data_IF_112861239723
#
_entry.id   IF_112861239723
#
_cell.length_a   1.000
_cell.length_b   1.000
_cell.length_c   1.000
_cell.angle_alpha   90.00
_cell.angle_beta   90.00
_cell.angle_gamma   90.00
#
_symmetry.space_group_name_H-M   'P 1'
#
loop_
_entity.id
_entity.type
_entity.pdbx_description
1 polymer ?
#
# COMPACT_ATOMS: atom_id res chain seq x y z
N UNK A 1 -13.50 23.42 -15.91
CA UNK A 1 -14.72 22.49 -15.44
C UNK A 1 -15.80 22.02 -16.09
N UNK A 2 -16.40 21.37 -17.00
CA UNK A 2 -17.26 21.50 -17.68
C UNK A 2 -18.95 22.18 -16.89
N UNK A 3 -18.97 22.84 -16.57
CA UNK A 3 -20.69 23.10 -16.36
C UNK A 3 -21.53 22.37 -17.25
N UNK A 4 -21.96 21.61 -16.37
CA UNK A 4 -23.54 21.11 -17.39
C UNK A 4 -22.91 19.53 -17.85
N UNK A 5 -22.03 19.38 -17.83
CA UNK A 5 -21.90 17.58 -18.94
C UNK A 5 -22.46 16.70 -17.99
N UNK A 6 -21.83 16.87 -16.86
CA UNK A 6 -22.01 15.25 -15.31
C UNK A 6 -22.61 16.04 -14.21
N UNK A 7 -23.92 14.91 -13.98
CA UNK A 7 -24.57 15.15 -13.26
C UNK A 7 -24.07 14.97 -11.36
N UNK A 8 -22.93 14.18 -11.54
CA UNK A 8 -22.02 14.12 -10.41
C UNK A 8 -20.31 13.46 -10.52
N UNK A 9 -19.82 13.41 -9.91
CA UNK A 9 -18.03 12.99 -10.29
C UNK A 9 -18.19 11.57 -10.21
N UNK A 10 -19.19 10.46 -9.34
CA UNK A 10 -19.21 9.46 -10.06
C UNK A 10 -19.51 9.11 -11.18
N UNK A 11 -20.60 9.88 -11.83
CA UNK A 11 -20.60 9.50 -13.88
C UNK A 11 -19.71 10.29 -14.83
N UNK A 12 -18.71 10.79 -14.16
CA UNK A 12 -17.65 10.83 -14.61
C UNK A 12 -16.70 10.03 -15.00
N UNK A 13 -16.50 9.45 -13.58
CA UNK A 13 -15.64 8.27 -13.19
C UNK A 13 -16.33 6.94 -13.69
N UNK A 14 -17.53 6.74 -13.96
CA UNK A 14 -18.18 5.59 -14.67
C UNK A 14 -17.71 5.81 -16.12
N UNK A 15 -17.75 7.01 -16.68
CA UNK A 15 -17.62 6.93 -18.20
C UNK A 15 -15.73 6.95 -18.63
N UNK A 16 -14.89 7.00 -17.71
CA UNK A 16 -13.77 7.06 -17.35
C UNK A 16 -13.55 5.51 -17.60
N UNK A 17 -14.13 4.43 -16.71
CA UNK A 17 -14.18 3.30 -16.67
C UNK A 17 -14.26 2.39 -17.69
N UNK A 18 -15.52 2.91 -18.59
CA UNK A 18 -16.33 2.70 -19.72
C UNK A 18 -15.14 2.48 -21.17
N UNK A 19 -14.68 3.86 -20.91
CA UNK A 19 -13.62 4.31 -21.81
C UNK A 19 -12.16 3.42 -21.81
N UNK A 20 -12.12 2.90 -20.79
CA UNK A 20 -10.58 1.88 -20.27
C UNK A 20 -10.98 0.26 -21.07
N UNK A 21 -12.55 -0.22 -20.54
CA UNK A 21 -12.72 -1.19 -21.27
C UNK A 21 -12.47 -1.20 -22.76
N UNK A 22 -13.53 -0.34 -23.05
CA UNK A 22 -13.61 -0.36 -24.63
C UNK A 22 -12.62 0.03 -26.08
N UNK A 23 -11.47 0.79 -24.84
CA UNK A 23 -10.88 1.05 -25.90
C UNK A 23 -9.35 0.21 -25.33
N UNK A 24 -9.27 -0.26 -24.31
CA UNK A 24 -8.17 -1.02 -23.47
C UNK A 24 -6.86 -0.38 -23.40
N UNK A 25 -7.09 1.49 -23.77
CA UNK A 25 -6.24 2.13 -22.67
C UNK A 25 -6.73 2.46 -21.34
N UNK A 26 -5.74 2.99 -20.98
CA UNK A 26 -5.59 3.75 -19.08
C UNK A 26 -6.07 5.07 -19.19
N UNK A 27 -6.77 5.50 -18.23
CA UNK A 27 -7.21 6.58 -18.03
C UNK A 27 -6.12 7.60 -18.30
N UNK A 28 -4.66 7.12 -18.13
CA UNK A 28 -3.13 8.33 -17.52
C UNK A 28 -3.45 8.48 -19.30
N UNK A 29 -3.50 7.48 -19.93
CA UNK A 29 -3.39 7.82 -21.94
C UNK A 29 -3.91 9.01 -21.97
N UNK A 30 -5.28 9.03 -21.74
CA UNK A 30 -5.77 10.14 -21.90
C UNK A 30 -6.21 11.06 -21.26
N UNK A 31 -5.05 11.60 -20.45
CA UNK A 31 -4.66 12.52 -19.14
C UNK A 31 -5.90 13.31 -18.47
N UNK A 32 -6.32 11.47 -18.20
CA UNK A 32 -7.21 12.24 -16.76
C UNK A 32 -6.82 11.61 -15.74
N UNK A 33 -6.70 12.88 -15.19
CA UNK A 33 -5.28 12.51 -13.92
C UNK A 33 -6.63 12.65 -12.49
N UNK A 34 -6.14 11.57 -11.99
CA UNK A 34 -7.27 11.63 -10.55
C UNK A 34 -6.23 12.93 -9.65
N UNK A 35 -7.43 13.24 -8.67
CA UNK A 35 -7.61 14.19 -7.98
C UNK A 35 -6.89 13.54 -6.34
N UNK A 36 -5.82 12.58 -6.69
CA UNK A 36 -5.46 11.34 -5.39
C UNK A 36 -4.13 12.05 -5.13
N UNK A 37 -3.61 12.62 -3.88
CA UNK A 37 -2.37 12.54 -3.36
C UNK A 37 -1.90 11.46 -3.62
N UNK A 38 -0.10 11.40 -4.35
CA UNK A 38 0.25 10.51 -4.32
C UNK A 38 1.07 10.10 -3.06
N UNK A 39 1.64 8.79 -3.36
CA UNK A 39 2.23 8.10 -1.93
C UNK A 39 3.90 8.92 -1.97
N UNK A 40 4.10 8.52 -0.54
CA UNK A 40 5.89 9.06 -0.31
C UNK A 40 6.51 8.15 -0.46
N UNK A 41 7.72 7.77 -0.73
CA UNK A 41 8.60 6.88 -0.75
C UNK A 41 10.08 7.40 0.02
N UNK A 42 10.30 6.52 1.04
CA UNK A 42 11.88 6.80 1.72
C UNK A 42 12.67 5.42 1.19
N UNK A 43 13.57 5.75 0.88
CA UNK A 43 15.05 4.91 1.06
C UNK A 43 16.09 4.31 0.14
N UNK A 44 16.97 3.74 0.03
CA UNK A 44 18.12 4.00 -1.21
C UNK A 44 17.82 3.05 -2.43
N UNK A 45 16.63 3.87 -2.93
CA UNK A 45 16.74 4.47 -4.27
C UNK A 45 16.53 5.19 -5.35
N UNK A 46 16.92 4.69 -7.08
CA UNK A 46 16.82 5.80 -7.28
C UNK A 46 16.43 5.92 -8.49
N UNK A 47 15.65 6.92 -8.99
CA UNK A 47 14.71 7.04 -9.68
C UNK A 47 15.32 8.17 -10.85
N UNK A 48 14.40 7.93 -12.72
CA UNK A 48 14.58 8.89 -13.22
C UNK A 48 13.43 9.67 -13.36
N UNK A 49 13.48 10.96 -13.35
CA UNK A 49 11.74 11.58 -13.33
C UNK A 49 12.08 12.57 -14.58
N UNK A 50 10.95 12.35 -15.46
CA UNK A 50 11.06 13.55 -16.62
C UNK A 50 10.61 14.90 -16.10
N UNK A 51 11.06 15.66 -16.13
CA UNK A 51 10.79 16.95 -15.95
C UNK A 51 10.31 17.97 -16.96
N UNK A 52 9.46 19.03 -17.00
CA UNK A 52 8.37 19.58 -18.00
C UNK A 52 8.89 20.13 -19.27
N UNK A 53 10.97 20.12 -19.20
CA UNK A 53 11.71 20.44 -20.30
C UNK A 53 11.33 19.36 -21.38
N UNK A 54 11.49 18.20 -20.67
CA UNK A 54 11.30 16.79 -21.24
C UNK A 54 12.90 16.39 -20.80
N UNK A 55 13.63 16.35 -20.04
CA UNK A 55 15.27 16.56 -19.79
C UNK A 55 15.04 15.53 -18.19
N UNK A 56 15.79 14.07 -18.07
CA UNK A 56 15.64 13.45 -17.25
C UNK A 56 16.60 14.25 -15.90
N UNK A 57 15.94 13.34 -14.76
CA UNK A 57 16.35 13.97 -13.42
C UNK A 57 16.74 12.99 -12.86
N UNK A 58 17.71 12.50 -12.08
CA UNK A 58 18.10 11.29 -11.25
C UNK A 58 17.71 12.19 -9.58
N UNK A 59 16.90 11.32 -9.29
CA UNK A 59 16.76 11.36 -7.55
C UNK A 59 16.37 10.33 -6.86
N UNK A 60 17.66 10.00 -5.75
CA UNK A 60 17.54 8.97 -4.62
C UNK A 60 16.51 9.38 -3.69
N UNK A 61 16.04 8.30 -3.37
CA UNK A 61 14.91 8.35 -2.25
C UNK A 61 14.98 8.75 -0.96
N UNK A 62 16.54 8.55 -0.82
CA UNK A 62 17.51 8.45 0.69
C UNK A 62 18.13 9.77 0.72
N UNK A 63 18.96 9.95 -0.24
CA UNK A 63 20.07 10.99 -0.32
C UNK A 63 19.80 12.39 -0.97
N UNK A 64 18.25 12.42 -2.18
CA UNK A 64 18.19 13.68 -2.45
C UNK A 64 16.86 14.44 -1.60
N UNK A 65 16.45 13.46 -0.96
CA UNK A 65 15.00 13.93 -0.33
C UNK A 65 14.59 14.17 0.93
N UNK A 66 14.16 14.69 1.71
CA UNK A 66 13.88 15.19 3.16
C UNK A 66 13.14 14.35 3.57
N UNK A 67 12.61 14.02 5.12
CA UNK A 67 11.93 13.12 5.65
C UNK A 67 10.55 13.03 5.61
N UNK A 68 10.22 13.86 4.70
CA UNK A 68 8.84 13.80 3.73
C UNK A 68 8.83 12.89 2.84
N UNK A 69 10.32 12.46 2.00
CA UNK A 69 10.01 11.32 0.89
C UNK A 69 9.91 12.04 -0.53
N UNK A 70 10.24 11.04 -1.22
CA UNK A 70 9.92 11.52 -2.83
C UNK A 70 8.67 11.11 -2.71
N UNK A 71 7.77 12.40 -3.52
CA UNK A 71 6.67 12.17 -3.84
C UNK A 71 6.08 11.68 -5.01
N UNK A 72 5.43 10.11 -5.22
CA UNK A 72 5.09 9.38 -6.22
C UNK A 72 4.12 10.06 -7.35
N UNK A 73 4.62 10.47 -8.47
CA UNK A 73 3.73 11.36 -9.39
C UNK A 73 2.50 10.56 -10.12
N UNK A 74 1.67 11.40 -10.48
CA UNK A 74 0.29 10.67 -11.02
C UNK A 74 0.64 9.57 -12.03
N UNK A 75 1.59 10.13 -12.62
CA UNK A 75 2.08 8.91 -13.90
C UNK A 75 3.38 8.35 -13.78
N UNK A 76 3.49 6.86 -13.53
CA UNK A 76 4.81 6.65 -13.10
C UNK A 76 5.21 5.55 -14.19
N UNK A 77 4.81 5.79 -15.83
CA UNK A 77 5.00 4.67 -16.84
C UNK A 77 6.49 5.07 -17.30
N UNK A 78 7.48 4.29 -18.34
CA UNK A 78 8.31 4.42 -18.21
C UNK A 78 8.95 5.69 -19.00
N UNK A 79 8.42 6.08 -19.98
CA UNK A 79 8.57 7.41 -20.86
C UNK A 79 8.37 9.03 -19.66
N UNK A 80 7.62 8.37 -18.39
CA UNK A 80 8.11 9.87 -17.09
C UNK A 80 9.21 9.74 -16.00
N UNK A 81 8.85 8.10 -15.44
CA UNK A 81 9.73 7.33 -14.63
C UNK A 81 10.09 6.12 -14.90
N UNK A 82 11.60 6.60 -14.21
CA UNK A 82 12.52 5.24 -14.98
C UNK A 82 12.65 4.44 -13.47
N UNK A 83 12.85 3.11 -12.94
CA UNK A 83 13.70 2.81 -11.92
C UNK A 83 14.92 2.77 -12.67
N UNK A 84 16.10 3.31 -11.81
CA UNK A 84 17.50 3.27 -12.37
C UNK A 84 18.37 2.29 -11.41
N UNK A 85 17.94 2.37 -10.60
CA UNK A 85 19.06 0.99 -9.33
C UNK A 85 18.45 1.31 -7.53
N UNK A 86 18.90 0.24 -7.16
CA UNK A 86 18.15 0.10 -5.73
C UNK A 86 19.54 -0.40 -5.23
N UNK A 87 19.62 -0.33 -3.66
CA UNK A 87 20.24 -1.14 -2.69
C UNK A 87 19.24 -1.22 -1.54
N UNK A 88 18.30 -1.91 -2.03
CA UNK A 88 17.11 -2.49 -0.89
C UNK A 88 16.51 -4.04 -1.08
N UNK A 89 16.36 -4.69 0.00
CA UNK A 89 16.20 -6.22 -0.47
C UNK A 89 14.43 -5.99 -0.26
N UNK A 90 13.66 -5.33 0.27
CA UNK A 90 12.24 -4.88 -0.07
C UNK A 90 11.35 -3.66 -0.09
N UNK A 91 9.97 -3.64 -0.40
CA UNK A 91 9.32 -2.69 0.03
C UNK A 91 8.27 -2.64 0.99
N UNK A 92 8.30 -2.27 2.16
CA UNK A 92 7.29 -2.16 2.97
C UNK A 92 6.32 -0.86 2.76
N UNK A 93 4.66 -0.93 2.62
CA UNK A 93 3.58 -0.39 2.17
C UNK A 93 2.94 -0.11 3.37
N UNK A 94 3.15 1.01 4.23
CA UNK A 94 2.47 1.52 4.94
C UNK A 94 0.75 2.14 5.29
N UNK A 95 0.63 2.47 5.89
CA UNK A 95 -1.02 2.77 5.75
C UNK A 95 -0.85 3.88 6.69
N UNK A 96 -0.64 4.39 7.69
CA UNK A 96 -0.39 5.44 8.49
C UNK A 96 0.68 6.29 8.13
N UNK A 97 0.35 7.40 8.64
CA UNK A 97 1.72 8.45 8.40
C UNK A 97 2.44 8.22 9.65
N UNK A 98 1.79 8.42 10.80
CA UNK A 98 2.27 8.38 11.93
C UNK A 98 3.00 6.84 12.27
N UNK A 99 2.91 5.86 11.52
CA UNK A 99 3.80 4.69 11.52
C UNK A 99 4.82 5.28 10.84
N UNK A 100 4.34 5.42 9.33
CA UNK A 100 5.65 5.87 8.21
C UNK A 100 6.51 7.20 9.05
N UNK A 101 6.16 7.51 9.22
CA UNK A 101 7.09 8.92 9.68
C UNK A 101 8.14 8.41 11.07
N UNK A 102 7.45 8.00 11.94
CA UNK A 102 7.97 6.74 12.57
C UNK A 102 9.15 6.10 12.50
N UNK A 103 8.90 5.17 11.44
CA UNK A 103 10.00 4.07 10.72
C UNK A 103 11.19 4.68 10.66
N UNK A 104 10.65 6.16 9.86
CA UNK A 104 11.60 6.71 9.24
C UNK A 104 12.58 7.40 10.38
N UNK A 105 11.79 7.97 11.08
CA UNK A 105 12.58 8.71 12.36
C UNK A 105 13.53 8.24 13.24
N UNK A 106 13.28 6.74 13.00
CA UNK A 106 14.49 5.32 13.62
C UNK A 106 15.10 4.79 12.64
N UNK A 107 15.30 5.19 11.71
CA UNK A 107 16.13 4.70 10.49
C UNK A 107 15.76 3.65 9.84
N UNK A 108 14.61 2.87 10.01
CA UNK A 108 14.24 1.78 10.45
C UNK A 108 14.48 1.48 8.23
N UNK A 109 14.52 1.80 7.14
CA UNK A 109 14.90 1.60 6.21
C UNK A 109 15.87 1.41 5.81
N UNK A 110 17.27 2.13 6.75
CA UNK A 110 18.89 1.77 6.86
C UNK A 110 19.31 0.50 7.33
N UNK A 111 18.53 0.77 8.50
CA UNK A 111 18.42 -1.00 9.10
C UNK A 111 18.45 -1.95 8.59
N UNK A 112 16.64 -2.05 7.95
CA UNK A 112 16.55 -3.18 7.68
C UNK A 112 16.60 -3.28 6.09
N UNK A 113 17.35 -2.60 5.47
CA UNK A 113 17.47 -2.56 3.90
C UNK A 113 16.42 -2.07 3.38
N UNK A 114 15.52 -1.36 3.44
CA UNK A 114 14.08 -1.37 2.61
C UNK A 114 13.97 -0.09 2.28
N UNK A 115 12.72 -0.01 1.43
CA UNK A 115 11.83 0.90 1.27
C UNK A 115 11.05 1.29 1.66
N UNK A 116 10.48 2.35 2.37
CA UNK A 116 9.06 2.51 2.74
C UNK A 116 8.19 3.43 1.81
N UNK A 117 7.13 2.51 1.82
CA UNK A 117 5.91 4.03 1.12
C UNK A 117 4.86 4.02 1.85
N UNK A 118 4.54 5.15 1.99
CA UNK A 118 3.05 6.07 2.68
C UNK A 118 2.38 5.55 2.02
N UNK A 119 1.13 5.13 2.24
CA UNK A 119 0.07 4.66 1.00
C UNK A 119 -1.43 5.84 1.18
N UNK A 120 -1.05 6.82 2.65
CA UNK A 120 -1.88 7.43 2.70
C UNK A 120 -3.92 6.98 2.73
N UNK A 121 -3.71 5.87 3.61
CA UNK A 121 -5.06 5.36 3.31
C UNK A 121 -5.17 4.15 2.33
N UNK A 122 -5.98 4.28 1.55
CA UNK A 122 -6.73 3.74 -0.24
C UNK A 122 -5.54 4.25 -0.87
N UNK A 123 -4.67 2.98 -1.29
CA UNK A 123 -3.50 3.75 -2.18
C UNK A 123 -4.26 4.22 -3.61
N UNK A 124 -3.77 5.07 -4.02
CA UNK A 124 -4.01 5.25 -5.36
C UNK A 124 -3.70 4.89 -6.19
N UNK A 125 -4.08 4.72 -7.41
CA UNK A 125 -3.76 3.82 -8.81
C UNK A 125 -2.00 4.19 -9.38
N UNK A 126 -1.36 5.55 -9.42
CA UNK A 126 -0.17 5.80 -9.32
C UNK A 126 0.76 5.16 -8.45
N UNK A 127 0.48 4.65 -6.78
CA UNK A 127 1.25 4.25 -5.67
C UNK A 127 1.08 2.48 -5.95
N UNK A 128 -0.09 1.88 -6.43
CA UNK A 128 -0.12 0.85 -6.98
C UNK A 128 0.46 -0.08 -7.95
N UNK A 129 0.71 0.93 -9.45
CA UNK A 129 1.41 0.36 -10.18
C UNK A 129 2.71 1.23 -9.68
N UNK A 130 3.34 2.06 -8.91
CA UNK A 130 4.76 1.63 -8.67
C UNK A 130 5.44 0.70 -8.40
N UNK A 131 4.66 0.66 -7.17
CA UNK A 131 4.89 -1.03 -6.19
C UNK A 131 4.96 -2.23 -7.41
N UNK A 132 3.99 -2.22 -8.32
CA UNK A 132 4.04 -3.20 -9.06
C UNK A 132 5.28 -3.35 -10.46
N UNK A 133 5.44 -2.27 -10.52
CA UNK A 133 6.71 -1.85 -11.60
C UNK A 133 8.33 -2.49 -10.82
N UNK A 134 8.37 -2.33 -9.12
CA UNK A 134 9.03 -2.39 -8.22
C UNK A 134 9.17 -3.78 -8.14
N UNK A 135 8.18 -4.64 -8.14
CA UNK A 135 8.39 -6.26 -8.13
C UNK A 135 8.36 -6.47 -9.36
N UNK A 136 7.78 -6.40 -10.72
CA UNK A 136 8.22 -6.88 -11.71
C UNK A 136 9.42 -6.33 -12.37
N UNK A 137 10.35 -5.56 -12.31
CA UNK A 137 11.03 -4.95 -12.97
C UNK A 137 12.63 -4.77 -12.60
N UNK A 138 12.31 -4.90 -11.42
CA UNK A 138 13.54 -5.07 -9.72
C UNK A 138 13.26 -6.28 -9.13
N UNK A 139 12.48 -7.45 -9.13
CA UNK A 139 12.31 -8.47 -8.24
C UNK A 139 11.86 -8.35 -7.11
N UNK A 140 11.56 -7.26 -6.36
CA UNK A 140 11.40 -6.61 -5.14
C UNK A 140 10.16 -7.06 -4.47
N UNK A 141 10.20 -7.55 -3.00
CA UNK A 141 9.40 -8.45 -2.50
C UNK A 141 8.67 -6.69 -1.86
N UNK A 142 7.32 -6.85 -1.82
CA UNK A 142 6.15 -6.22 -1.40
C UNK A 142 5.54 -6.72 -0.63
N UNK A 143 5.50 -5.93 0.93
CA UNK A 143 4.94 -6.35 1.74
C UNK A 143 4.04 -5.19 2.32
N UNK A 144 2.81 -5.41 3.05
CA UNK A 144 2.16 -4.24 3.30
C UNK A 144 1.76 -4.11 4.78
N UNK A 145 1.73 -3.11 5.71
CA UNK A 145 1.96 -3.42 6.48
C UNK A 145 0.63 -2.29 7.13
N UNK A 146 -0.40 -2.57 7.87
CA UNK A 146 -1.95 -1.89 8.00
C UNK A 146 -2.25 -2.50 9.31
N UNK A 147 -3.15 -1.29 9.55
CA UNK A 147 -4.08 -1.39 10.83
C UNK A 147 -5.01 -3.27 10.89
N UNK A 148 -5.08 -3.31 11.80
CA UNK A 148 -6.09 -4.70 11.80
C UNK A 148 -8.03 -4.33 12.25
N UNK A 149 -8.00 -4.34 10.70
CA UNK A 149 -9.34 -3.62 10.29
C UNK A 149 -10.13 -4.03 9.23
N UNK A 150 -11.31 -4.23 8.66
CA UNK A 150 -11.67 -4.67 7.43
C UNK A 150 -11.24 -3.97 6.58
N UNK A 151 -11.49 -2.08 6.64
CA UNK A 151 -10.82 -1.42 5.60
C UNK A 151 -9.41 -1.34 5.01
N UNK A 152 -8.73 -2.08 5.91
CA UNK A 152 -7.67 -2.66 6.17
C UNK A 152 -7.33 -3.80 5.25
N UNK A 153 -7.29 -4.74 5.14
CA UNK A 153 -7.60 -5.61 4.95
C UNK A 153 -8.06 -5.49 3.08
N UNK A 154 -9.15 -4.84 2.96
CA UNK A 154 -9.45 -4.09 1.59
C UNK A 154 -8.49 -3.33 0.82
N UNK A 155 -7.75 -2.35 1.86
CA UNK A 155 -6.20 -1.71 1.22
C UNK A 155 -5.06 -3.03 0.58
N UNK A 156 -5.05 -4.22 1.73
CA UNK A 156 -4.10 -4.91 1.05
C UNK A 156 -4.31 -5.68 -0.08
N UNK A 157 -5.74 -6.00 -0.15
CA UNK A 157 -6.48 -7.13 -1.73
C UNK A 157 -6.19 -5.50 -2.64
N UNK A 158 -6.46 -4.67 -2.58
CA UNK A 158 -6.55 -3.84 -3.78
C UNK A 158 -4.97 -4.00 -4.25
N UNK A 159 -4.46 -3.62 -3.17
CA UNK A 159 -2.49 -4.08 -3.70
C UNK A 159 -2.37 -5.25 -4.17
N UNK A 160 -3.05 -6.42 -3.84
CA UNK A 160 -2.33 -7.78 -3.66
C UNK A 160 -3.52 -8.27 -5.13
N UNK A 161 -4.77 -8.40 -4.81
CA UNK A 161 -5.76 -8.53 -6.37
C UNK A 161 -6.64 -7.48 -7.12
N UNK A 162 -6.23 -6.51 -6.62
CA UNK A 162 -6.67 -5.36 -7.71
C UNK A 162 -8.40 -4.92 -6.98
N UNK A 163 -9.17 -4.12 -7.63
CA UNK A 163 -10.53 -3.73 -6.86
C UNK A 163 -11.37 -4.40 -7.93
N UNK A 164 -12.57 -4.46 -7.54
CA UNK A 164 -13.30 -5.58 -8.48
C UNK A 164 -14.05 -4.82 -9.47
N UNK A 165 -14.54 -3.70 -9.32
CA UNK A 165 -14.91 -2.25 -10.18
C UNK A 165 -13.91 -2.29 -11.08
N UNK A 166 -12.85 -2.55 -11.08
CA UNK A 166 -11.49 -2.30 -11.94
C UNK A 166 -10.77 -3.19 -12.55
N UNK A 167 -11.40 -4.90 -12.28
CA UNK A 167 -11.09 -5.84 -12.56
C UNK A 167 -10.41 -5.49 -14.15
N UNK A 168 -10.26 -5.35 -15.24
CA UNK A 168 -10.29 -4.92 -16.30
C UNK A 168 -8.91 -4.40 -16.45
N UNK A 169 -8.27 -3.54 -14.82
CA UNK A 169 -7.11 -2.96 -15.40
C UNK A 169 -6.54 -3.81 -13.83
N UNK A 170 -6.59 -4.68 -13.15
CA UNK A 170 -5.99 -5.31 -12.10
C UNK A 170 -4.84 -6.04 -12.66
N UNK A 171 -3.99 -6.44 -13.84
CA UNK A 171 -2.56 -6.65 -14.73
C UNK A 171 -2.66 -5.61 -14.72
N UNK A 172 -2.42 -4.39 -14.31
CA UNK A 172 -1.59 -3.00 -14.34
C UNK A 172 -0.98 -2.86 -13.00
N UNK A 173 -2.27 -2.91 -12.13
CA UNK A 173 -2.38 -2.46 -10.70
C UNK A 173 -1.97 -3.26 -9.68
N UNK A 174 -2.27 -4.79 -10.14
CA UNK A 174 -2.34 -5.25 -8.83
C UNK A 174 -0.91 -6.00 -9.01
N UNK A 175 -0.17 -6.59 -7.90
CA UNK A 175 0.68 -7.32 -7.39
C UNK A 175 0.47 -8.19 -6.14
N UNK A 176 0.33 -9.68 -6.64
CA UNK A 176 -0.17 -10.55 -6.44
C UNK A 176 0.85 -11.21 -5.41
N UNK A 177 1.94 -11.18 -5.87
CA UNK A 177 3.16 -11.47 -4.66
C UNK A 177 3.53 -10.92 -3.63
N UNK A 178 2.61 -9.93 -3.70
CA UNK A 178 2.14 -8.86 -2.25
C UNK A 178 2.46 -9.76 -0.92
N UNK A 179 2.68 -9.81 0.31
CA UNK A 179 2.31 -10.51 1.69
C UNK A 179 2.35 -9.48 2.69
N UNK A 180 0.98 -10.19 3.27
CA UNK A 180 0.57 -9.07 4.24
C UNK A 180 1.14 -9.08 5.34
N UNK A 181 1.69 -8.05 6.18
CA UNK A 181 2.54 -8.11 7.03
C UNK A 181 2.03 -7.99 8.57
N UNK A 182 1.19 -7.55 8.57
CA UNK A 182 0.11 -7.73 9.94
C UNK A 182 -0.51 -6.08 9.84
N UNK A 183 -1.14 -5.62 10.71
CA UNK A 183 -1.26 -6.35 12.13
C UNK A 183 -2.38 -7.75 11.87
N UNK A 184 -2.23 -8.68 12.29
CA UNK A 184 -2.96 -9.65 11.97
C UNK A 184 -4.18 -9.79 13.26
N UNK A 185 -5.39 -10.34 12.97
CA UNK A 185 -5.88 -10.47 14.12
C UNK A 185 -5.65 -11.39 15.72
N UNK A 186 -4.75 -11.87 15.30
CA UNK A 186 -4.06 -13.19 16.36
C UNK A 186 -3.35 -11.74 17.03
N UNK A 187 -2.27 -10.97 16.52
CA UNK A 187 -1.54 -10.15 17.50
C UNK A 187 -2.01 -9.64 17.95
N UNK A 188 -3.62 -9.12 18.17
CA UNK A 188 -4.24 -8.49 19.64
C UNK A 188 -4.17 -9.04 20.87
N UNK A 189 -4.39 -10.33 20.55
CA UNK A 189 -3.94 -10.99 21.90
C UNK A 189 -2.73 -11.65 22.04
N UNK A 190 -1.76 -11.89 21.17
CA UNK A 190 -0.70 -12.49 21.06
C UNK A 190 0.51 -11.29 21.84
N UNK A 191 -0.29 -10.04 21.82
CA UNK A 191 0.46 -8.57 22.41
C UNK A 191 -0.39 -7.97 22.93
N UNK A 192 -1.38 -8.49 23.66
CA UNK A 192 -2.28 -7.92 24.23
C UNK A 192 -2.49 -6.37 23.91
N UNK A 193 -2.62 -6.07 23.02
CA UNK A 193 -2.93 -4.78 22.41
C UNK A 193 -3.78 -3.79 22.26
N UNK A 194 -3.75 -2.89 22.92
CA UNK A 194 -5.12 -1.81 23.06
C UNK A 194 -6.38 -2.04 21.35
N UNK A 195 -7.38 -2.31 22.09
CA UNK A 195 -8.26 -2.72 20.76
C UNK A 195 -9.02 -2.04 20.82
N UNK A 196 -10.00 -1.64 19.76
CA UNK A 196 -11.51 -0.56 20.04
C UNK A 196 -12.64 -1.94 19.62
N UNK A 197 -13.68 -1.94 20.32
CA UNK A 197 -14.83 -2.75 19.62
C UNK A 197 -15.25 -2.71 18.51
N UNK A 198 -15.60 -3.90 17.60
CA UNK A 198 -16.30 -3.63 16.45
C UNK A 198 -17.47 -3.13 16.45
N UNK A 199 -17.70 -1.76 14.98
CA UNK A 199 -18.72 -1.24 15.24
C UNK A 199 -19.92 -2.39 14.23
N UNK A 200 -20.93 -1.95 14.40
CA UNK A 200 -22.10 -2.84 13.72
C UNK A 200 -21.34 -2.56 11.88
N UNK A 201 -21.11 -1.61 11.50
CA UNK A 201 -20.73 -1.59 10.11
C UNK A 201 -19.22 -2.53 10.16
N UNK A 202 -18.16 -2.84 10.68
CA UNK A 202 -17.36 -3.47 10.63
C UNK A 202 -17.67 -5.01 10.53
N UNK A 203 -18.62 -5.63 11.30
CA UNK A 203 -19.03 -6.51 11.36
C UNK A 203 -19.53 -6.96 10.02
N UNK A 204 -20.32 -5.87 9.57
CA UNK A 204 -21.15 -6.17 8.11
C UNK A 204 -20.00 -6.06 6.74
N UNK A 205 -18.87 -5.56 7.10
CA UNK A 205 -18.02 -5.38 6.48
C UNK A 205 -16.60 -7.00 6.59
N UNK A 206 -16.91 -7.13 7.58
CA UNK A 206 -16.00 -8.82 7.79
C UNK A 206 -16.84 -10.23 7.23
N UNK A 207 -18.28 -9.84 7.43
CA UNK A 207 -19.26 -11.15 6.62
C UNK A 207 -18.99 -10.66 5.10
N UNK A 208 -19.06 -9.64 4.61
CA UNK A 208 -19.06 -9.21 3.10
C UNK A 208 -17.64 -9.81 2.77
N UNK A 209 -16.78 -9.87 3.18
CA UNK A 209 -15.63 -10.25 2.65
C UNK A 209 -15.55 -11.69 2.84
N UNK A 210 -15.56 -12.11 3.81
CA UNK A 210 -16.19 -13.49 3.68
C UNK A 210 -17.04 -14.29 2.46
N UNK A 211 -17.41 -13.27 1.82
CA UNK A 211 -18.18 -13.76 0.21
C UNK A 211 -17.57 -13.09 -1.03
N UNK A 212 -15.95 -12.53 -0.32
CA UNK A 212 -15.47 -12.40 -2.14
C UNK A 212 -14.54 -12.88 -2.35
N UNK A 213 -14.41 -13.08 -3.34
CA UNK A 213 -13.03 -14.32 -3.96
C UNK A 213 -11.90 -13.72 -3.82
N UNK A 214 -11.57 -12.42 -3.35
CA UNK A 214 -10.19 -12.00 -2.41
C UNK A 214 -9.66 -13.13 -1.21
N UNK A 215 -10.30 -13.18 -0.48
CA UNK A 215 -9.67 -13.14 0.74
C UNK A 215 -10.59 -14.99 1.08
N UNK A 216 -10.55 -15.78 -0.51
CA UNK A 216 -11.20 -17.21 0.17
C UNK A 216 -10.05 -17.79 0.24
N UNK A 217 -8.57 -17.62 0.79
CA UNK A 217 -7.62 -18.26 1.31
C UNK A 217 -8.44 -18.78 2.70
N UNK A 218 -7.66 -19.87 3.23
CA UNK A 218 -7.72 -20.32 4.83
C UNK A 218 -7.00 -19.41 5.48
N UNK A 219 -6.38 -18.68 5.01
CA UNK A 219 -5.56 -18.09 5.99
C UNK A 219 -6.04 -16.61 6.44
N UNK A 220 -7.11 -16.04 5.08
CA UNK A 220 -7.68 -14.77 5.49
C UNK A 220 -9.20 -15.39 6.02
N UNK A 221 -9.97 -16.31 5.75
CA UNK A 221 -10.92 -16.74 6.74
C UNK A 221 -10.78 -17.09 7.61
N UNK A 222 -9.37 -17.42 8.29
CA UNK A 222 -9.55 -17.49 9.78
C UNK A 222 -8.96 -16.03 10.63
N UNK A 223 -8.41 -15.40 9.65
CA UNK A 223 -7.92 -13.71 10.36
C UNK A 223 -9.57 -13.13 10.58
N UNK A 224 -10.37 -13.48 9.32
CA UNK A 224 -11.84 -12.55 9.47
C UNK A 224 -12.32 -13.35 10.90
N UNK A 225 -12.75 -14.68 10.86
CA UNK A 225 -13.53 -15.45 11.06
C UNK A 225 -12.95 -15.08 13.06
N UNK A 226 -11.62 -14.96 13.05
CA UNK A 226 -11.09 -14.46 14.49
C UNK A 226 -11.40 -12.96 14.99
N UNK A 227 -10.98 -12.00 13.96
CA UNK A 227 -11.91 -10.39 14.34
C UNK A 227 -13.33 -10.79 14.68
N UNK A 228 -13.97 -11.32 14.50
CA UNK A 228 -15.26 -11.61 14.28
C UNK A 228 -15.71 -12.23 15.61
N UNK A 229 -14.93 -13.16 16.46
CA UNK A 229 -14.84 -14.24 17.29
C UNK A 229 -14.56 -13.18 18.44
N UNK A 230 -13.31 -11.94 18.06
CA UNK A 230 -12.60 -11.40 19.59
C UNK A 230 -13.72 -10.14 19.57
N UNK A 231 -14.11 -9.64 18.50
CA UNK A 231 -15.22 -8.48 18.58
C UNK A 231 -14.63 -7.24 18.35
N UNK A 232 -12.99 -6.97 18.16
CA UNK A 232 -11.64 -6.35 18.61
C UNK A 232 -11.19 -5.91 17.23
N UNK A 233 -10.45 -4.96 16.80
CA UNK A 233 -9.95 -4.17 16.02
C UNK A 233 -8.67 -3.15 16.76
N UNK A 234 -7.45 -3.29 16.06
CA UNK A 234 -6.57 -2.51 16.33
C UNK A 234 -5.76 -1.31 15.73
N UNK A 235 -5.56 -0.56 15.79
CA UNK A 235 -4.83 0.06 15.08
C UNK A 235 -3.07 -0.23 14.59
N UNK A 236 -2.52 0.36 14.42
CA UNK A 236 -0.94 0.27 14.26
C UNK A 236 -0.16 0.96 15.30
N UNK A 237 -0.95 2.24 15.73
CA UNK A 237 -0.37 2.76 16.90
C UNK A 237 -0.86 1.97 18.48
N UNK A 238 -1.52 0.83 18.38
CA UNK A 238 -1.33 0.22 19.65
C UNK A 238 -0.11 0.08 19.60
N UNK A 239 0.80 -0.72 18.97
CA UNK A 239 1.92 -1.31 19.41
C UNK A 239 3.06 -0.58 20.00
N UNK A 240 2.41 0.42 20.10
CA UNK A 240 3.23 1.83 20.84
C UNK A 240 2.99 1.64 22.21
N UNK A 241 1.98 0.76 23.03
CA UNK A 241 2.03 0.31 24.33
C UNK A 241 3.48 -0.31 25.03
N UNK A 242 4.24 -0.86 24.13
CA UNK A 242 5.41 -1.79 24.84
C UNK A 242 6.62 -0.70 24.53
N UNK A 243 6.70 0.92 23.72
CA UNK A 243 7.57 1.33 23.75
C UNK A 243 8.27 2.43 22.30
N UNK A 244 8.69 2.93 21.98
CA UNK A 244 8.72 3.95 20.84
C UNK A 244 9.83 2.22 19.74
N UNK A 245 10.65 1.62 20.26
CA UNK A 245 11.39 0.93 19.42
C UNK A 245 11.02 -0.14 19.58
N UNK A 246 9.70 -0.96 20.21
CA UNK A 246 9.07 -1.85 19.71
C UNK A 246 8.58 -2.42 19.07
N UNK A 247 7.97 -1.92 17.88
CA UNK A 247 8.16 -1.95 16.40
C UNK A 247 9.28 -2.49 15.51
N UNK A 248 10.15 -1.20 15.80
CA UNK A 248 11.45 -1.89 14.73
C UNK A 248 12.52 -2.36 15.02
N UNK A 249 12.35 -3.19 16.38
CA UNK A 249 13.56 -4.20 17.11
C UNK A 249 13.30 -5.70 17.54
N UNK A 250 11.22 -5.56 17.68
CA UNK A 250 11.03 -7.04 17.89
C UNK A 250 9.67 -6.95 16.81
N UNK A 251 8.36 -6.03 16.82
CA UNK A 251 7.85 -6.30 16.08
C UNK A 251 7.34 -6.80 14.57
N UNK A 252 8.38 -5.56 13.55
CA UNK A 252 8.51 -5.96 12.20
C UNK A 252 9.87 -7.10 11.97
N UNK A 253 10.86 -6.94 12.91
CA UNK A 253 11.84 -7.88 12.32
C UNK A 253 11.10 -9.63 12.95
N UNK A 254 10.17 -9.70 13.72
CA UNK A 254 9.57 -11.17 13.80
C UNK A 254 8.33 -11.12 12.67
N UNK A 255 7.74 -10.58 12.25
CA UNK A 255 6.94 -10.61 11.56
C UNK A 255 7.39 -10.79 9.72
N UNK A 256 8.58 -9.75 9.38
CA UNK A 256 9.69 -10.04 8.58
C UNK A 256 10.06 -11.82 8.40
N UNK A 257 10.77 -12.02 9.10
CA UNK A 257 11.38 -13.59 9.41
C UNK A 257 9.96 -14.78 9.26
N UNK A 258 9.12 -14.24 9.73
CA UNK A 258 8.04 -15.35 9.69
C UNK A 258 7.30 -15.40 8.52
N UNK A 259 6.91 -14.40 7.90
CA UNK A 259 6.25 -14.22 6.37
C UNK A 259 7.19 -14.33 5.09
N UNK A 260 8.20 -13.69 5.50
CA UNK A 260 9.33 -14.01 4.38
C UNK A 260 10.43 -14.70 4.84
N UNK A 261 10.91 -14.87 5.75
CA UNK A 261 12.30 -15.93 5.86
C UNK A 261 13.60 -14.54 5.72
N UNK A 262 12.98 -13.30 6.30
CA UNK A 262 14.05 -11.52 5.87
C UNK A 262 14.69 -11.53 7.29
N UNK A 263 15.51 -12.04 7.67
CA UNK A 263 16.26 -11.49 9.10
C UNK A 263 17.08 -10.16 8.94
N UNK A 264 16.53 -9.29 9.78
CA UNK A 264 17.17 -7.57 10.25
C UNK A 264 18.28 -7.65 11.12
N UNK A 265 19.45 -7.46 10.65
CA UNK A 265 21.30 -7.81 11.81
C UNK A 265 20.81 -6.72 12.86
#
# INVERSE_FOLDING_TARGET
>A
WGYGKFGSQNESNNLAEDLEIVTGCLREDFKLRPEEDGARIIGNLTFEERNRRGEWMSINCRDDVGDSGYGVPYNVESEKLRLVSHDIDFMMAIETGGMFDRLVENGFDENARCGLIHLKGQPARSTRRIMKRMNEEWGLPIVVFTDCDPWSFRIFASIAYGAIKTAHISEYLATPSAVYLGIDSDDIQAYDLPADELTSRDIEALKAEKSDPRFQSQEWMDQIDLMLELGQKAEQQSLAKYGLDFVTDTYLPEKLRQKLGIVIG
#
